data_IF_680737569972
#
_entry.id   IF_680737569972
#
_cell.length_a   1.000
_cell.length_b   1.000
_cell.length_c   1.000
_cell.angle_alpha   90.00
_cell.angle_beta   90.00
_cell.angle_gamma   90.00
#
_symmetry.space_group_name_H-M   'P 1'
#
loop_
_entity.id
_entity.type
_entity.pdbx_description
1 polymer ?
#
# COMPACT_ATOMS: atom_id res chain seq x y z
N UNK A 1 -39.02 -21.14 25.37
CA UNK A 1 -38.30 -20.32 24.05
C UNK A 1 -39.20 -19.67 23.17
N UNK A 2 -39.28 -18.63 23.26
CA UNK A 2 -39.88 -17.69 21.98
C UNK A 2 -40.11 -17.85 20.85
N UNK A 3 -40.52 -17.78 19.86
CA UNK A 3 -40.22 -18.00 18.66
C UNK A 3 -39.55 -17.02 18.42
N UNK A 4 -39.71 -15.53 18.64
CA UNK A 4 -38.81 -14.67 18.37
C UNK A 4 -37.20 -15.01 18.69
N UNK A 5 -36.66 -15.83 19.65
CA UNK A 5 -35.76 -16.24 20.02
C UNK A 5 -35.27 -17.26 19.28
N UNK A 6 -35.73 -18.18 18.69
CA UNK A 6 -36.13 -19.22 17.93
C UNK A 6 -35.45 -18.49 16.62
N UNK A 7 -36.12 -17.79 15.87
CA UNK A 7 -35.73 -17.06 14.42
C UNK A 7 -34.37 -16.77 15.32
N UNK A 8 -33.98 -16.13 15.78
CA UNK A 8 -32.59 -15.23 16.30
C UNK A 8 -31.17 -16.03 16.44
N UNK A 9 -31.59 -17.10 16.80
CA UNK A 9 -30.83 -18.30 17.42
C UNK A 9 -30.39 -18.84 16.02
N UNK A 10 -31.53 -19.25 15.11
CA UNK A 10 -31.32 -19.51 13.78
C UNK A 10 -30.87 -18.90 12.45
N UNK A 11 -31.02 -17.44 12.95
CA UNK A 11 -30.30 -16.62 11.73
C UNK A 11 -28.75 -15.95 12.29
N UNK A 12 -28.69 -16.31 13.92
CA UNK A 12 -27.06 -16.55 14.09
C UNK A 12 -26.72 -17.80 14.34
N UNK A 13 -27.09 -19.19 13.53
CA UNK A 13 -26.29 -20.28 13.25
C UNK A 13 -26.00 -20.38 12.06
N UNK A 14 -26.95 -19.82 10.95
CA UNK A 14 -27.13 -19.13 9.63
C UNK A 14 -25.34 -18.57 9.43
N UNK A 15 -25.33 -17.67 10.12
CA UNK A 15 -24.23 -16.44 9.64
C UNK A 15 -23.10 -17.04 10.59
N UNK A 16 -22.75 -18.01 11.74
CA UNK A 16 -21.95 -18.32 12.25
C UNK A 16 -21.31 -20.07 11.14
N UNK A 17 -21.85 -20.48 10.22
CA UNK A 17 -21.43 -20.83 9.09
C UNK A 17 -20.83 -20.39 7.65
N UNK A 18 -20.79 -18.88 7.65
CA UNK A 18 -19.87 -17.88 7.31
C UNK A 18 -19.80 -18.22 5.53
N UNK A 19 -21.39 -18.65 5.42
CA UNK A 19 -21.89 -18.46 3.91
C UNK A 19 -23.15 -16.87 4.10
N UNK A 20 -22.98 -16.40 3.13
CA UNK A 20 -24.19 -15.25 3.12
C UNK A 20 -25.10 -15.94 2.96
N UNK A 21 -25.95 -15.51 2.88
CA UNK A 21 -27.92 -16.14 1.92
C UNK A 21 -28.04 -15.59 0.60
N UNK A 22 -26.69 -14.68 0.05
CA UNK A 22 -26.74 -14.51 -1.11
C UNK A 22 -26.52 -15.64 -2.01
N UNK A 23 -26.73 -15.85 -3.33
CA UNK A 23 -26.30 -17.21 -4.26
C UNK A 23 -24.87 -16.11 -4.71
N UNK A 24 -24.11 -15.87 -3.93
CA UNK A 24 -22.77 -15.65 -3.81
C UNK A 24 -21.97 -16.40 -5.19
N UNK A 25 -22.05 -16.10 -6.35
CA UNK A 25 -20.80 -17.04 -7.22
C UNK A 25 -19.65 -16.67 -6.66
N UNK A 26 -18.46 -17.46 -6.30
CA UNK A 26 -17.39 -16.73 -5.31
C UNK A 26 -16.59 -16.48 -6.66
N UNK A 27 -16.53 -15.26 -6.57
CA UNK A 27 -15.12 -14.48 -7.59
C UNK A 27 -14.33 -14.44 -6.36
N UNK A 28 -13.54 -15.47 -6.78
CA UNK A 28 -11.93 -15.17 -5.63
C UNK A 28 -11.37 -14.21 -5.30
N UNK A 29 -11.18 -13.29 -4.33
CA UNK A 29 -10.78 -12.13 -4.15
C UNK A 29 -9.36 -11.24 -4.97
N UNK A 30 -10.02 -10.68 -6.39
CA UNK A 30 -8.92 -10.33 -6.91
C UNK A 30 -8.58 -8.44 -6.66
N UNK A 31 -7.38 -8.57 -7.42
CA UNK A 31 -6.40 -6.94 -7.34
C UNK A 31 -6.88 -6.64 -8.88
N UNK A 32 -7.47 -5.67 -8.87
CA UNK A 32 -7.74 -4.73 -10.30
C UNK A 32 -6.37 -3.84 -10.04
N UNK A 33 -5.93 -3.96 -11.18
CA UNK A 33 -4.72 -2.97 -12.04
C UNK A 33 -5.61 -2.43 -12.99
N UNK A 34 -5.54 -1.06 -12.79
CA UNK A 34 -5.99 -0.49 -14.60
C UNK A 34 -4.67 -0.31 -15.51
N UNK A 35 -5.00 -0.42 -16.66
CA UNK A 35 -3.92 0.24 -17.74
C UNK A 35 -3.39 1.58 -17.71
N UNK A 36 -4.15 2.56 -17.25
CA UNK A 36 -3.96 3.82 -16.91
C UNK A 36 -3.29 4.33 -15.74
N UNK A 37 -3.59 3.39 -14.57
CA UNK A 37 -2.68 3.75 -12.88
C UNK A 37 -1.34 2.84 -13.70
N UNK A 38 -1.06 2.06 -14.56
CA UNK A 38 0.11 1.46 -14.36
C UNK A 38 1.04 2.30 -15.51
N UNK A 39 0.51 3.32 -16.62
CA UNK A 39 1.05 3.92 -17.11
C UNK A 39 1.20 5.44 -16.58
N UNK A 40 0.73 5.60 -15.30
CA UNK A 40 1.24 7.02 -14.78
C UNK A 40 2.65 7.35 -14.24
N UNK A 41 3.27 8.57 -14.14
CA UNK A 41 4.63 8.86 -13.90
C UNK A 41 4.99 8.07 -12.19
N UNK A 42 3.92 8.22 -11.48
CA UNK A 42 3.68 7.59 -10.00
C UNK A 42 4.53 6.21 -10.44
N UNK A 43 2.88 5.20 -10.87
CA UNK A 43 4.21 4.30 -10.88
C UNK A 43 4.80 3.81 -11.76
N UNK A 44 5.43 4.29 -12.85
CA UNK A 44 6.30 4.42 -13.92
C UNK A 44 7.73 4.18 -12.82
N UNK A 45 8.18 5.46 -12.12
CA UNK A 45 9.31 5.30 -11.27
C UNK A 45 9.41 4.67 -10.28
N UNK A 46 8.18 3.91 -9.70
CA UNK A 46 8.25 2.82 -8.74
C UNK A 46 9.07 1.66 -8.93
N UNK A 47 10.49 1.39 -7.87
CA UNK A 47 10.86 0.51 -7.92
C UNK A 47 9.46 -1.13 -7.66
N UNK A 48 10.42 -2.17 -8.46
CA UNK A 48 9.46 -3.54 -8.21
C UNK A 48 9.46 -4.14 -7.07
N UNK A 49 9.89 -3.50 -5.86
CA UNK A 49 9.79 -3.87 -4.23
C UNK A 49 8.12 -2.94 -4.11
N UNK A 50 8.35 -1.94 -4.63
CA UNK A 50 7.07 -1.37 -3.95
C UNK A 50 5.79 -1.27 -5.17
N UNK A 51 6.03 -1.62 -6.52
CA UNK A 51 4.98 -2.54 -7.23
C UNK A 51 4.26 -3.62 -6.70
N UNK A 52 4.97 -4.46 -6.18
CA UNK A 52 4.49 -5.41 -5.14
C UNK A 52 4.01 -4.96 -4.47
N UNK A 53 4.48 -3.96 -3.23
CA UNK A 53 4.10 -3.84 -2.32
C UNK A 53 2.60 -3.06 -2.36
N UNK A 54 2.19 -2.18 -3.55
CA UNK A 54 1.10 -1.95 -3.69
C UNK A 54 0.08 -3.04 -3.76
N UNK A 55 0.44 -3.83 -4.69
CA UNK A 55 -0.26 -5.16 -4.93
C UNK A 55 -0.88 -5.87 -3.44
N UNK A 56 0.76 -6.00 -2.95
CA UNK A 56 -0.18 -6.79 -1.60
C UNK A 56 -1.05 -6.25 -0.72
N UNK A 57 -0.87 -4.74 -0.22
CA UNK A 57 -1.79 -3.28 0.04
C UNK A 57 -3.37 -3.52 -0.64
N UNK A 58 -3.39 -3.61 -1.97
CA UNK A 58 -4.65 -3.98 -2.73
C UNK A 58 -5.09 -5.37 -2.40
N UNK A 59 -4.56 -6.39 -1.65
CA UNK A 59 -5.05 -8.04 -1.35
C UNK A 59 -5.43 -8.10 -0.34
N UNK A 60 -5.14 -7.34 0.69
CA UNK A 60 -5.45 -7.11 2.08
C UNK A 60 -6.49 -6.02 1.59
N UNK A 61 -6.99 -5.19 0.91
CA UNK A 61 -7.93 -4.16 1.09
C UNK A 61 -9.56 -5.18 1.31
N UNK A 62 -10.13 -4.37 1.73
CA UNK A 62 -11.32 -4.77 2.51
C UNK A 62 -13.16 -3.87 2.14
N UNK A 63 -13.61 -3.90 1.30
CA UNK A 63 -14.83 -2.53 1.55
C UNK A 63 -15.18 -2.32 3.03
N UNK A 64 -15.27 -3.58 3.96
CA UNK A 64 -15.68 -3.27 4.92
C UNK A 64 -15.21 -2.23 5.84
N UNK A 65 -13.77 -1.98 5.64
CA UNK A 65 -12.37 -1.04 6.14
C UNK A 65 -12.84 0.28 5.79
N UNK A 66 -13.68 0.67 4.73
CA UNK A 66 -13.19 1.92 4.01
C UNK A 66 -12.49 1.99 2.99
N UNK A 67 -11.24 2.25 3.32
CA UNK A 67 -10.17 2.67 2.10
C UNK A 67 -9.02 2.40 3.20
N UNK A 68 -8.85 2.08 4.53
CA UNK A 68 -8.10 1.94 5.33
C UNK A 68 -7.54 0.46 5.47
N UNK A 69 -6.23 0.26 5.44
CA UNK A 69 -4.88 -0.88 5.34
C UNK A 69 -3.78 -0.97 6.46
N UNK A 70 -4.08 -2.64 7.17
CA UNK A 70 -3.27 -2.75 8.17
C UNK A 70 -2.05 -3.02 7.45
N UNK A 71 -0.59 -2.79 7.39
CA UNK A 71 0.02 -3.67 7.11
C UNK A 71 1.55 -2.96 7.82
N UNK A 72 1.94 -4.24 9.27
CA UNK A 72 3.26 -3.73 9.50
C UNK A 72 5.34 -3.97 8.68
N UNK A 73 6.03 -3.48 9.12
CA UNK A 73 6.57 -3.96 7.49
C UNK A 73 7.46 -5.40 7.88
N UNK A 74 7.30 -5.92 8.96
CA UNK A 74 7.49 -7.19 9.63
C UNK A 74 6.94 -8.43 8.41
N UNK A 75 5.57 -7.86 8.65
CA UNK A 75 4.53 -8.98 7.25
C UNK A 75 4.66 -8.43 6.44
N UNK A 76 5.07 -7.21 5.72
CA UNK A 76 5.22 -6.46 4.33
C UNK A 76 6.68 -7.54 3.66
N UNK A 77 7.53 -7.42 4.58
CA UNK A 77 8.67 -8.74 4.18
C UNK A 77 8.37 -10.09 3.83
N UNK A 78 7.36 -10.63 4.78
CA UNK A 78 7.04 -12.39 4.43
C UNK A 78 5.87 -12.05 3.32
N UNK A 79 5.19 -11.20 2.69
CA UNK A 79 4.55 -10.87 2.04
C UNK A 79 5.48 -11.22 0.65
N UNK A 80 6.20 -10.40 0.53
CA UNK A 80 7.11 -10.19 -0.36
C UNK A 80 8.11 -11.26 -0.68
N UNK A 81 8.31 -11.69 0.12
CA UNK A 81 9.34 -13.06 -0.28
C UNK A 81 10.64 -13.14 0.74
N UNK A 82 9.99 -12.59 1.93
CA UNK A 82 11.35 -12.36 2.95
C UNK A 82 12.62 -11.24 2.53
N UNK A 83 11.86 -10.14 1.57
CA UNK A 83 12.90 -9.29 1.22
C UNK A 83 13.54 -8.25 2.40
N UNK A 84 14.78 -7.77 2.37
CA UNK A 84 15.59 -6.83 3.25
C UNK A 84 14.53 -5.79 3.66
N UNK A 85 14.87 -5.52 5.03
CA UNK A 85 13.76 -4.68 5.80
C UNK A 85 14.21 -2.76 5.33
N UNK A 86 15.33 -2.47 4.93
CA UNK A 86 15.50 -1.06 4.34
C UNK A 86 14.54 -1.08 2.93
N UNK A 87 14.47 -2.58 2.23
CA UNK A 87 13.98 -2.41 1.15
C UNK A 87 12.76 -2.43 0.87
N UNK A 88 11.71 -2.65 2.10
CA UNK A 88 10.27 -2.52 2.27
C UNK A 88 9.89 -1.34 3.22
N UNK A 89 11.09 -0.80 3.84
CA UNK A 89 11.11 0.47 4.41
C UNK A 89 11.25 1.55 2.93
N UNK A 90 11.98 1.34 2.27
CA UNK A 90 11.92 2.10 1.11
C UNK A 90 10.78 2.30 -0.13
N UNK A 91 10.30 1.61 0.04
CA UNK A 91 9.15 0.78 -0.83
C UNK A 91 7.80 1.44 -0.18
N UNK A 92 7.70 1.34 1.10
CA UNK A 92 6.36 2.30 1.71
C UNK A 92 6.70 3.43 1.72
N UNK A 93 7.77 4.19 1.63
CA UNK A 93 8.80 5.52 1.61
C UNK A 93 7.97 6.28 0.06
N UNK A 94 8.94 5.51 -1.14
CA UNK A 94 8.11 5.31 -1.95
C UNK A 94 6.86 5.73 -2.57
N UNK A 95 5.53 4.85 -1.94
CA UNK A 95 4.37 4.35 -2.27
C UNK A 95 3.64 6.18 -1.94
N UNK A 96 4.38 6.17 -0.39
CA UNK A 96 4.24 7.60 0.12
C UNK A 96 4.26 8.83 -0.71
N UNK A 97 5.21 9.28 -1.03
CA UNK A 97 5.81 10.14 -1.53
C UNK A 97 5.02 10.12 -3.08
N UNK A 98 4.75 9.35 -3.41
CA UNK A 98 3.91 9.19 -4.65
C UNK A 98 3.03 9.21 -5.23
N UNK A 99 1.85 9.43 -3.80
CA UNK A 99 0.97 9.76 -2.82
C UNK A 99 -0.36 7.95 -3.61
N UNK A 100 0.07 6.99 -3.37
CA UNK A 100 -0.40 5.76 -3.10
C UNK A 100 -1.29 5.45 -2.50
N UNK A 101 -0.30 5.77 -1.29
CA UNK A 101 -1.05 5.96 -0.22
C UNK A 101 -0.65 7.22 1.12
N UNK A 102 -1.48 6.72 1.99
CA UNK A 102 -1.44 8.24 3.22
C UNK A 102 -1.37 7.07 4.63
N UNK A 103 -0.32 7.43 5.25
CA UNK A 103 -0.45 7.02 6.65
C UNK A 103 -1.70 8.03 7.21
N UNK A 104 -2.00 6.66 7.54
CA UNK A 104 -3.28 7.19 8.69
C UNK A 104 -3.20 7.13 9.97
N UNK A 105 -2.14 6.26 10.47
CA UNK A 105 -1.95 5.99 11.83
C UNK A 105 -0.47 5.41 12.03
N UNK A 106 0.42 6.04 12.74
CA UNK A 106 1.45 5.64 12.98
C UNK A 106 1.21 4.07 14.05
N UNK A 107 2.54 3.16 13.56
CA UNK A 107 2.55 1.87 14.38
C UNK A 107 3.09 2.48 15.54
N UNK A 108 2.48 1.79 16.66
CA UNK A 108 2.66 1.72 18.00
C UNK A 108 3.36 0.46 18.57
N UNK A 109 4.45 0.29 19.86
CA UNK A 109 4.82 -0.60 20.38
C UNK A 109 4.81 0.01 21.94
N UNK A 110 4.14 -0.52 22.51
CA UNK A 110 3.85 -0.70 24.50
C UNK A 110 4.68 -1.57 24.66
N UNK A 111 5.82 -1.51 25.25
CA UNK A 111 6.84 -2.68 26.34
C UNK A 111 5.96 -2.96 27.32
N UNK A 112 5.15 -2.16 27.86
CA UNK A 112 4.70 -2.44 28.89
C UNK A 112 3.51 -3.64 29.12
N UNK A 113 2.64 -3.13 28.15
CA UNK A 113 1.12 -3.57 27.62
C UNK A 113 1.64 -4.97 26.64
N UNK A 114 2.42 -5.11 26.14
CA UNK A 114 2.70 -5.86 24.77
C UNK A 114 1.82 -5.53 23.82
N UNK A 115 1.20 -4.51 24.21
CA UNK A 115 0.14 -4.34 22.98
C UNK A 115 0.89 -3.38 22.18
N UNK A 116 0.61 -3.78 20.57
CA UNK A 116 1.06 -3.13 19.37
C UNK A 116 0.17 -2.89 19.07
N UNK A 117 0.05 -1.58 17.58
CA UNK A 117 -1.13 -1.28 17.01
C UNK A 117 -0.12 -1.38 15.50
N UNK A 118 0.10 -2.14 14.65
CA UNK A 118 0.24 -1.98 13.37
C UNK A 118 0.05 -1.26 12.57
N UNK A 119 1.20 -0.35 11.75
CA UNK A 119 0.55 1.18 11.05
C UNK A 119 -0.37 0.52 9.88
N UNK A 120 -1.22 1.92 9.76
CA UNK A 120 -2.52 1.57 8.92
C UNK A 120 -2.06 2.60 7.99
N UNK A 121 -2.63 2.60 6.64
CA UNK A 121 -2.77 3.27 5.75
C UNK A 121 -3.87 3.58 4.59
N UNK A 122 -4.16 4.43 4.38
CA UNK A 122 -5.56 5.05 3.67
C UNK A 122 -4.66 4.56 2.25
N UNK A 123 -5.67 3.43 1.25
CA UNK A 123 -5.70 3.87 -0.08
C UNK A 123 -6.09 4.89 -0.86
N UNK A 124 -5.46 5.53 -1.61
CA UNK A 124 -5.61 6.63 -2.36
C UNK A 124 -6.51 6.80 -3.40
N UNK A 125 -6.64 5.16 -3.82
CA UNK A 125 -7.00 4.83 -5.57
C UNK A 125 -8.77 4.31 -4.74
N UNK A 126 -8.55 4.47 -3.66
CA UNK A 126 -10.01 3.96 -3.13
C UNK A 126 -11.17 4.91 -2.46
N UNK A 127 -12.39 5.34 -2.61
CA UNK A 127 -12.90 5.99 -1.86
C UNK A 127 -13.15 5.89 -0.85
N UNK A 128 -13.92 6.59 0.39
CA UNK A 128 -14.22 6.42 1.89
C UNK A 128 -15.40 5.29 1.66
N UNK A 129 -16.73 4.86 0.82
CA UNK A 129 -17.04 3.90 0.59
C UNK A 129 -17.12 2.89 -0.09
N UNK A 130 -15.49 2.76 -0.47
CA UNK A 130 -15.03 1.31 -1.19
C UNK A 130 -15.29 1.48 -2.29
N UNK A 131 -15.41 2.62 -3.26
CA UNK A 131 -15.84 2.84 -4.71
C UNK A 131 -14.51 3.43 -5.23
N UNK A 132 -14.34 3.95 -6.31
CA UNK A 132 -13.74 5.03 -6.78
C UNK A 132 -14.35 6.47 -6.94
N UNK A 133 -15.38 6.64 -6.26
CA UNK A 133 -15.85 7.63 -6.19
C UNK A 133 -15.10 8.55 -4.79
N UNK A 134 -15.06 9.62 -4.84
CA UNK A 134 -13.89 10.79 -3.73
C UNK A 134 -12.73 9.97 -3.37
N UNK A 135 -12.10 9.16 -4.33
CA UNK A 135 -10.73 8.58 -4.25
C UNK A 135 -9.82 9.62 -4.75
N UNK A 136 -9.23 10.10 -3.56
CA UNK A 136 -8.04 11.34 -3.72
C UNK A 136 -7.52 10.97 -4.92
N UNK A 137 -7.08 9.83 -5.40
CA UNK A 137 -6.16 9.49 -6.55
C UNK A 137 -4.59 10.71 -6.93
N UNK A 138 -4.16 11.05 -5.59
CA UNK A 138 -2.93 11.88 -5.72
C UNK A 138 -1.85 11.56 -6.76
N UNK A 139 -1.50 10.07 -6.56
CA UNK A 139 -0.64 10.02 -7.28
C UNK A 139 -0.75 10.17 -9.18
N UNK A 140 -1.99 10.81 -9.79
CA UNK A 140 -1.94 11.01 -10.93
C UNK A 140 -1.63 12.83 -11.42
N UNK A 141 -1.63 13.08 -10.09
CA UNK A 141 -1.16 14.75 -9.92
C UNK A 141 0.20 14.69 -9.93
N UNK A 142 1.26 13.34 -9.07
CA UNK A 142 2.24 13.05 -8.82
C UNK A 142 3.28 13.59 -10.61
N UNK A 143 4.40 14.51 -10.73
CA UNK A 143 5.40 14.67 -11.32
C UNK A 143 6.75 14.36 -10.99
N UNK A 144 7.59 13.72 -11.41
CA UNK A 144 8.92 13.44 -10.94
C UNK A 144 9.76 14.69 -10.66
N UNK A 145 9.43 15.74 -11.28
CA UNK A 145 10.59 16.66 -11.31
C UNK A 145 9.35 18.50 -11.30
N UNK A 146 8.71 17.77 -10.05
CA UNK A 146 7.53 19.17 -8.95
C UNK A 146 8.65 20.04 -8.81
N UNK A 147 9.26 19.27 -7.74
CA UNK A 147 10.21 19.97 -6.99
C UNK A 147 11.41 21.03 -7.21
N UNK A 148 12.27 19.70 -8.53
CA UNK A 148 13.77 20.17 -8.98
C UNK A 148 13.72 20.99 -10.50
N UNK A 149 12.35 21.70 -10.86
CA UNK A 149 12.45 23.01 -11.73
C UNK A 149 13.57 24.50 -10.68
N UNK A 150 13.94 24.06 -9.37
CA UNK A 150 14.42 25.46 -8.64
C UNK A 150 15.51 24.17 -7.97
N UNK A 151 16.61 23.99 -8.67
CA UNK A 151 18.28 24.06 -7.72
C UNK A 151 18.69 23.40 -9.28
N UNK A 152 19.83 24.42 -9.83
CA UNK A 152 20.73 24.46 -10.68
C UNK A 152 21.54 23.26 -9.82
N UNK A 153 22.07 22.52 -10.15
CA UNK A 153 23.01 21.27 -9.39
C UNK A 153 24.17 21.79 -10.15
N UNK A 154 25.21 22.39 -10.04
CA UNK A 154 26.24 23.01 -10.27
C UNK A 154 27.54 21.33 -9.85
N UNK A 155 27.59 21.14 -11.31
CA UNK A 155 28.31 19.65 -11.27
C UNK A 155 29.40 20.25 -10.02
N UNK A 156 29.77 19.15 -8.96
CA UNK A 156 30.82 19.21 -8.00
C UNK A 156 32.37 19.00 -9.43
N UNK A 157 33.24 19.93 -9.49
CA UNK A 157 34.46 19.60 -10.31
C UNK A 157 34.58 18.87 -9.84
N UNK A 158 35.02 17.72 -10.91
CA UNK A 158 35.91 16.70 -10.29
C UNK A 158 37.32 16.79 -9.76
N UNK A 159 37.80 16.19 -8.58
CA UNK A 159 38.60 16.43 -8.03
C UNK A 159 39.84 15.87 -8.46
N UNK A 160 41.03 16.17 -8.52
CA UNK A 160 42.25 16.07 -9.48
C UNK A 160 42.57 14.05 -9.24
N UNK A 161 41.67 13.44 -8.45
CA UNK A 161 42.17 11.98 -7.65
C UNK A 161 41.76 11.05 -8.85
N UNK A 162 41.13 11.05 -9.68
CA UNK A 162 40.51 10.44 -11.02
C UNK A 162 40.79 10.27 -11.98
N UNK A 163 42.06 10.86 -12.26
CA UNK A 163 43.02 10.87 -13.54
C UNK A 163 44.07 10.45 -13.96
N UNK A 164 44.08 9.31 -13.15
CA UNK A 164 45.23 8.55 -12.91
C UNK A 164 45.12 7.02 -13.80
N UNK A 165 43.93 6.70 -14.48
CA UNK A 165 43.39 5.48 -14.66
C UNK A 165 43.73 5.14 -15.87
N UNK A 166 43.37 6.33 -17.07
CA UNK A 166 44.25 6.17 -18.48
C UNK A 166 45.74 6.07 -18.42
N UNK A 167 46.36 4.78 -18.69
CA UNK A 167 47.67 4.87 -18.87
C UNK A 167 47.78 5.52 -20.07
N UNK A 168 49.31 5.68 -20.67
CA UNK A 168 50.28 5.93 -21.71
C UNK A 168 50.10 4.79 -22.04
N UNK A 169 50.03 4.72 -23.19
CA UNK A 169 50.78 3.55 -24.52
C UNK A 169 50.38 4.14 -25.80
#
# INVERSE_FOLDING_TARGET
>A
MSEREARKQAKRRARATGRSSSVYVPISPHVRLYAWELDCPAYRTLNPDARALLVELRALYRPSTGNEVFLSVREARRRLGNVGQAKVQAAFSALEERGWIEEAKAGSFDQKTGTGRARSFLLTNVGPDGGDVDAKKSYMRWRPHADECQKNTVLKASTPRTQGEYGHA
#
